data_IF_646714747407
#
_entry.id   IF_646714747407
#
_cell.length_a   1.000
_cell.length_b   1.000
_cell.length_c   1.000
_cell.angle_alpha   90.00
_cell.angle_beta   90.00
_cell.angle_gamma   90.00
#
_symmetry.space_group_name_H-M   'P 1'
#
loop_
_entity.id
_entity.type
_entity.pdbx_description
1 polymer ?
#
# COMPACT_ATOMS: atom_id res chain seq x y z
N UNK A 1 20.56 -13.87 -4.97
CA UNK A 1 19.45 -13.84 -5.52
C UNK A 1 19.81 -12.85 -7.13
N UNK A 2 20.41 -13.23 -8.15
CA UNK A 2 20.33 -11.76 -8.66
C UNK A 2 19.09 -11.70 -10.02
N UNK A 3 18.46 -10.33 -9.55
CA UNK A 3 17.16 -10.11 -10.43
C UNK A 3 17.23 -10.44 -11.52
N UNK A 4 16.26 -11.38 -12.32
CA UNK A 4 16.39 -12.05 -14.04
C UNK A 4 15.88 -10.77 -14.64
N UNK A 5 16.36 -10.52 -15.50
CA UNK A 5 15.72 -9.56 -16.85
C UNK A 5 14.85 -10.15 -17.63
N UNK A 6 13.67 -9.96 -17.51
CA UNK A 6 12.43 -10.15 -18.73
C UNK A 6 12.76 -10.65 -19.69
N UNK A 7 12.16 -11.45 -20.46
CA UNK A 7 12.64 -11.61 -22.04
C UNK A 7 12.42 -10.00 -22.93
N UNK A 8 13.10 -9.97 -23.55
CA UNK A 8 13.60 -8.88 -24.42
C UNK A 8 11.91 -9.19 -25.49
N UNK A 9 11.55 -10.01 -25.34
CA UNK A 9 10.62 -10.12 -26.75
C UNK A 9 8.69 -9.45 -26.47
N UNK A 10 9.03 -8.23 -26.78
CA UNK A 10 7.56 -7.68 -27.04
C UNK A 10 6.48 -8.02 -27.51
N UNK A 11 5.43 -7.88 -27.27
CA UNK A 11 3.89 -7.71 -27.81
C UNK A 11 2.72 -6.75 -27.80
N UNK A 12 2.50 -6.74 -28.65
CA UNK A 12 1.18 -5.47 -28.78
C UNK A 12 0.08 -6.77 -28.14
N UNK A 13 -1.04 -5.86 -27.07
CA UNK A 13 -1.94 -6.48 -26.39
C UNK A 13 -3.12 -5.18 -26.49
N UNK A 14 -4.46 -5.30 -27.62
CA UNK A 14 -4.81 -4.04 -27.91
C UNK A 14 -4.83 -2.90 -27.36
N UNK A 15 -3.91 -2.17 -27.80
CA UNK A 15 -3.05 -0.63 -27.53
C UNK A 15 -2.09 -0.81 -26.55
N UNK A 16 -1.67 -2.01 -25.57
CA UNK A 16 -1.15 -1.20 -25.02
C UNK A 16 0.61 -2.18 -25.30
N UNK A 17 1.36 -1.92 -25.21
CA UNK A 17 2.81 -2.36 -26.03
C UNK A 17 3.02 -3.19 -24.33
N UNK A 18 3.85 -4.57 -24.39
CA UNK A 18 3.91 -5.38 -22.87
C UNK A 18 4.80 -6.00 -23.55
N UNK A 19 5.57 -6.68 -22.65
CA UNK A 19 6.86 -7.50 -22.64
C UNK A 19 6.47 -8.93 -22.05
N UNK A 20 6.50 -9.81 -22.55
CA UNK A 20 6.36 -11.94 -22.59
C UNK A 20 7.42 -11.72 -20.71
N UNK A 21 6.75 -12.53 -20.25
CA UNK A 21 7.21 -12.77 -18.38
C UNK A 21 6.67 -14.04 -18.74
N UNK A 22 7.54 -15.15 -19.16
CA UNK A 22 7.55 -16.41 -19.11
C UNK A 22 7.32 -17.06 -17.31
N UNK A 23 8.37 -16.59 -17.27
CA UNK A 23 9.49 -16.87 -16.22
C UNK A 23 8.92 -15.65 -14.61
N UNK A 24 9.28 -16.52 -13.49
CA UNK A 24 8.96 -16.04 -12.07
C UNK A 24 9.81 -14.73 -12.33
N UNK A 25 9.49 -13.37 -11.84
CA UNK A 25 10.52 -12.29 -11.64
C UNK A 25 11.10 -12.45 -9.82
N UNK A 26 11.14 -13.64 -8.97
CA UNK A 26 11.63 -13.77 -8.07
C UNK A 26 12.55 -14.60 -8.02
N UNK A 27 12.33 -15.52 -8.49
CA UNK A 27 13.05 -16.73 -8.61
C UNK A 27 14.01 -17.70 -10.26
N UNK A 28 13.26 -16.65 -11.51
CA UNK A 28 14.10 -17.37 -12.54
C UNK A 28 13.43 -18.48 -13.18
N UNK A 29 12.21 -19.13 -12.14
CA UNK A 29 11.68 -20.60 -12.91
C UNK A 29 10.10 -20.33 -13.27
N UNK A 30 10.12 -21.03 -14.47
CA UNK A 30 9.12 -20.99 -15.22
C UNK A 30 7.57 -21.36 -14.58
N UNK A 31 6.72 -20.36 -14.52
CA UNK A 31 5.43 -20.18 -14.49
C UNK A 31 4.38 -21.37 -14.75
N UNK A 32 3.24 -21.82 -14.23
CA UNK A 32 2.17 -22.00 -14.56
C UNK A 32 0.87 -20.92 -15.06
N UNK A 33 0.45 -21.09 -16.37
CA UNK A 33 -1.18 -20.21 -16.54
C UNK A 33 -2.22 -20.84 -15.35
N UNK A 34 -2.32 -19.37 -14.17
CA UNK A 34 -2.84 -19.64 -13.67
C UNK A 34 -4.65 -19.22 -13.87
N UNK A 35 -4.53 -18.02 -14.89
CA UNK A 35 -6.01 -17.58 -15.49
C UNK A 35 -5.36 -17.28 -17.11
N UNK A 36 -6.34 -17.09 -18.16
CA UNK A 36 -6.10 -16.82 -19.02
C UNK A 36 -7.79 -15.69 -19.81
N UNK A 37 -7.21 -15.14 -20.99
CA UNK A 37 -8.22 -14.50 -21.64
C UNK A 37 -9.22 -13.41 -20.26
N UNK A 38 -8.13 -13.03 -19.27
CA UNK A 38 -8.51 -11.77 -18.28
C UNK A 38 -9.01 -10.58 -19.09
N UNK A 39 -9.86 -9.25 -18.94
CA UNK A 39 -10.03 -8.46 -18.94
C UNK A 39 -10.94 -7.39 -17.86
N UNK A 40 -10.22 -6.56 -17.91
CA UNK A 40 -10.36 -5.53 -16.72
C UNK A 40 -12.18 -5.65 -17.12
N UNK A 41 -12.87 -5.38 -15.76
CA UNK A 41 -14.52 -5.27 -15.78
C UNK A 41 -14.81 -4.14 -14.95
N UNK A 42 -13.81 -3.76 -14.14
CA UNK A 42 -14.39 -2.59 -13.11
C UNK A 42 -13.79 -1.29 -13.90
N UNK A 43 -13.04 -0.96 -14.56
CA UNK A 43 -12.02 0.43 -15.37
C UNK A 43 -12.34 0.36 -16.77
N UNK A 44 -12.24 -1.31 -17.34
CA UNK A 44 -12.41 -1.30 -18.88
C UNK A 44 -10.77 -0.70 -19.26
N UNK A 45 -9.83 -0.94 -18.58
CA UNK A 45 -8.77 -1.10 -19.34
C UNK A 45 -8.51 -1.87 -20.12
N UNK A 46 -7.93 -1.44 -21.31
CA UNK A 46 -7.45 -2.16 -22.80
C UNK A 46 -6.83 -3.49 -22.43
N UNK A 47 -7.15 -4.31 -23.30
CA UNK A 47 -5.92 -5.58 -23.22
C UNK A 47 -6.81 -7.05 -23.09
N UNK A 48 -5.95 -8.23 -23.36
CA UNK A 48 -6.57 -9.05 -22.64
C UNK A 48 -4.86 -9.82 -21.64
N UNK A 49 -5.65 -10.08 -20.62
CA UNK A 49 -4.40 -10.24 -19.41
C UNK A 49 -4.27 -12.19 -19.29
N UNK A 50 -2.92 -12.49 -18.74
CA UNK A 50 -3.23 -13.69 -18.13
C UNK A 50 -2.08 -13.18 -17.22
N UNK A 51 -2.80 -14.69 -15.81
CA UNK A 51 -1.58 -14.80 -14.90
C UNK A 51 -1.11 -15.63 -14.68
N UNK A 52 0.21 -15.43 -14.50
CA UNK A 52 0.80 -16.83 -14.21
C UNK A 52 1.11 -17.06 -12.79
N UNK A 53 1.80 -18.23 -12.36
CA UNK A 53 2.13 -18.54 -10.93
C UNK A 53 3.45 -19.76 -10.96
N UNK A 54 3.74 -19.26 -9.92
CA UNK A 54 5.22 -20.34 -9.29
C UNK A 54 5.18 -21.59 -8.57
N UNK A 55 5.09 -22.44 -8.87
CA UNK A 55 5.01 -23.26 -7.67
C UNK A 55 5.73 -23.29 -6.75
N UNK A 56 7.06 -22.63 -6.92
CA UNK A 56 8.31 -23.01 -5.76
C UNK A 56 7.88 -21.56 -5.34
N UNK A 57 7.98 -20.33 -5.50
CA UNK A 57 7.70 -19.37 -4.67
C UNK A 57 6.44 -18.89 -4.38
N UNK A 58 5.40 -19.44 -5.44
CA UNK A 58 4.13 -18.87 -5.00
C UNK A 58 3.50 -17.66 -5.07
N UNK A 59 4.74 -16.85 -5.82
CA UNK A 59 4.05 -15.96 -6.61
C UNK A 59 3.45 -15.76 -7.79
N UNK A 60 2.65 -14.65 -7.94
CA UNK A 60 1.77 -14.66 -8.91
C UNK A 60 2.12 -13.29 -9.84
N UNK A 61 1.45 -13.55 -11.00
CA UNK A 61 2.35 -12.15 -11.71
C UNK A 61 1.79 -12.18 -13.18
N UNK A 62 1.45 -11.02 -13.73
CA UNK A 62 0.88 -10.68 -15.44
C UNK A 62 1.91 -11.40 -16.34
N UNK A 63 1.57 -11.73 -17.32
CA UNK A 63 1.94 -12.31 -18.53
C UNK A 63 1.08 -12.09 -19.62
N UNK A 64 1.23 -11.03 -20.57
CA UNK A 64 2.45 -10.20 -20.55
C UNK A 64 2.64 -8.62 -19.79
N UNK A 65 4.33 -8.33 -19.45
CA UNK A 65 3.44 -6.95 -18.62
C UNK A 65 3.26 -5.83 -19.08
N UNK A 66 2.69 -4.88 -18.92
CA UNK A 66 3.01 -3.48 -19.53
C UNK A 66 4.21 -2.37 -19.79
N UNK A 67 4.75 -2.31 -20.39
CA UNK A 67 5.91 -1.41 -20.57
C UNK A 67 5.78 -0.34 -19.84
N UNK A 68 6.91 0.28 -19.22
CA UNK A 68 6.29 1.36 -17.81
C UNK A 68 6.05 2.77 -18.82
N UNK A 69 6.35 3.23 -19.89
CA UNK A 69 5.38 4.12 -20.46
C UNK A 69 4.28 3.81 -21.19
N UNK A 70 3.68 2.24 -20.55
CA UNK A 70 2.11 2.23 -21.24
C UNK A 70 1.41 2.36 -20.07
N UNK A 71 1.90 1.85 -18.97
CA UNK A 71 1.31 2.12 -17.51
C UNK A 71 -0.19 3.50 -17.88
N UNK A 72 -0.01 4.40 -17.76
CA UNK A 72 -0.89 5.35 -18.04
C UNK A 72 -1.90 5.22 -19.11
N UNK A 73 -2.19 4.58 -19.34
CA UNK A 73 -2.83 3.98 -20.46
C UNK A 73 -4.08 2.96 -19.80
N UNK A 74 -3.75 2.63 -18.79
CA UNK A 74 -4.26 1.31 -17.90
C UNK A 74 -4.95 2.11 -16.59
N UNK A 75 -4.75 3.85 -16.37
CA UNK A 75 -5.21 4.35 -15.27
C UNK A 75 -5.94 5.21 -15.53
N UNK A 76 -6.10 5.43 -16.94
CA UNK A 76 -7.48 6.91 -17.49
C UNK A 76 -8.48 6.54 -16.75
N UNK A 77 -8.79 5.60 -15.93
CA UNK A 77 -10.36 5.81 -15.12
C UNK A 77 -10.42 5.58 -13.64
N UNK A 78 -9.33 5.19 -13.09
CA UNK A 78 -8.85 4.63 -11.75
C UNK A 78 -8.65 5.84 -10.70
N UNK A 79 -8.61 7.09 -11.03
CA UNK A 79 -8.47 8.42 -10.05
C UNK A 79 -9.98 8.85 -9.09
N UNK A 80 -10.32 7.64 -8.42
CA UNK A 80 -11.19 8.03 -7.63
C UNK A 80 -10.63 9.19 -6.22
N UNK A 81 -11.22 9.80 -6.63
CA UNK A 81 -11.20 11.44 -5.97
C UNK A 81 -12.18 11.65 -5.44
N UNK A 82 -13.07 10.72 -4.53
CA UNK A 82 -14.69 11.24 -4.24
C UNK A 82 -14.54 11.46 -2.59
N UNK A 83 -14.99 12.72 -2.42
CA UNK A 83 -14.97 12.58 -0.68
C UNK A 83 -15.75 11.80 0.11
N UNK A 84 -15.17 10.80 1.12
CA UNK A 84 -16.28 9.84 1.67
C UNK A 84 -17.41 10.84 2.22
N UNK A 85 -18.39 10.30 2.01
CA UNK A 85 -20.02 10.38 2.49
C UNK A 85 -19.97 10.56 3.44
N UNK A 86 -21.10 11.95 4.02
CA UNK A 86 -21.08 12.22 5.28
C UNK A 86 -21.98 11.18 6.17
N UNK A 87 -21.94 10.29 7.15
CA UNK A 87 -22.37 9.92 8.00
C UNK A 87 -22.92 10.94 9.13
N UNK A 88 -24.75 10.66 10.21
CA UNK A 88 -24.52 11.08 11.08
C UNK A 88 -24.03 11.42 12.15
N UNK A 89 -23.40 12.35 13.18
CA UNK A 89 -22.10 13.00 13.75
C UNK A 89 -22.24 11.96 15.04
N UNK A 90 -23.26 11.78 15.80
CA UNK A 90 -23.42 11.19 17.11
C UNK A 90 -22.93 9.22 16.56
N UNK A 91 -22.70 9.07 15.68
CA UNK A 91 -22.21 7.40 15.37
C UNK A 91 -20.79 7.26 14.84
N UNK A 92 -20.59 8.46 14.24
CA UNK A 92 -18.99 8.88 14.50
C UNK A 92 -18.22 9.00 15.90
N UNK A 93 -19.02 9.72 16.15
CA UNK A 93 -18.34 10.19 17.60
C UNK A 93 -17.88 8.74 18.73
N UNK A 94 -19.32 7.96 18.60
CA UNK A 94 -18.88 6.68 19.45
C UNK A 94 -18.11 5.91 19.05
N UNK A 95 -17.70 5.66 16.98
CA UNK A 95 -16.96 5.11 16.72
C UNK A 95 -15.92 5.41 16.87
N UNK A 96 -15.15 6.51 16.33
CA UNK A 96 -13.68 7.40 17.30
C UNK A 96 -13.40 6.86 18.38
N UNK A 97 -14.99 6.81 19.38
CA UNK A 97 -14.46 6.60 21.05
C UNK A 97 -14.13 5.19 21.13
N UNK A 98 -14.49 4.37 20.55
CA UNK A 98 -14.37 2.92 20.63
C UNK A 98 -12.60 2.32 19.88
N UNK A 99 -12.26 3.64 18.35
CA UNK A 99 -11.17 3.28 18.31
C UNK A 99 -10.28 3.43 18.53
N UNK A 100 -10.10 4.74 19.60
CA UNK A 100 -9.34 4.87 20.18
C UNK A 100 -8.48 4.36 21.87
N UNK A 101 -9.85 3.71 22.24
CA UNK A 101 -9.64 2.38 22.98
C UNK A 101 -9.27 1.38 22.82
N UNK A 102 -9.46 0.70 21.45
CA UNK A 102 -8.67 0.00 21.04
C UNK A 102 -7.08 0.21 20.37
N UNK A 103 -7.00 1.10 19.81
CA UNK A 103 -5.90 1.65 19.43
C UNK A 103 -4.74 1.97 21.16
N UNK A 104 -5.32 2.29 21.78
CA UNK A 104 -4.83 2.68 23.47
C UNK A 104 -4.42 1.29 23.79
N UNK A 105 -5.32 0.54 23.59
CA UNK A 105 -5.51 -1.05 24.30
C UNK A 105 -4.42 -2.18 23.74
N UNK A 106 -4.24 -2.19 22.64
CA UNK A 106 -3.74 -3.31 21.60
C UNK A 106 -2.53 -2.11 20.73
N UNK A 107 -2.43 -1.32 20.00
CA UNK A 107 -1.10 -0.96 19.88
C UNK A 107 -0.35 0.47 20.14
N UNK A 108 -0.71 0.38 21.56
CA UNK A 108 -0.07 1.09 23.02
C UNK A 108 -0.10 2.46 22.42
N UNK A 109 -1.17 3.21 21.98
CA UNK A 109 -1.77 4.54 21.63
C UNK A 109 -2.33 5.18 22.87
N UNK A 110 -1.41 4.90 24.22
CA UNK A 110 -2.01 4.97 25.53
C UNK A 110 -2.31 6.63 25.93
N UNK A 111 -2.20 7.43 24.56
CA UNK A 111 -2.48 9.09 25.24
C UNK A 111 -3.74 9.21 24.60
N UNK A 112 -4.03 8.31 23.50
CA UNK A 112 -5.78 8.50 22.91
C UNK A 112 -6.69 8.36 23.94
N UNK A 113 -6.55 7.51 24.89
CA UNK A 113 -7.60 6.92 25.51
C UNK A 113 -7.74 7.86 26.88
N UNK A 114 -9.12 8.41 26.89
CA UNK A 114 -9.71 9.61 27.52
C UNK A 114 -9.84 9.35 28.99
N UNK A 115 -10.39 8.30 29.35
CA UNK A 115 -10.42 7.51 30.57
C UNK A 115 -9.99 6.10 30.73
N UNK A 116 -10.02 5.53 32.02
CA UNK A 116 -9.59 4.14 32.07
C UNK A 116 -11.22 3.15 31.64
N UNK A 117 -12.20 3.54 31.40
CA UNK A 117 -13.51 2.66 31.04
C UNK A 117 -13.34 3.17 29.79
N UNK A 118 -12.70 3.74 28.89
CA UNK A 118 -12.28 3.94 27.33
C UNK A 118 -11.41 2.35 27.18
N UNK A 119 -10.68 2.69 28.35
CA UNK A 119 -9.33 1.58 27.71
C UNK A 119 -10.33 0.05 28.23
N UNK A 120 -10.53 -0.23 29.31
CA UNK A 120 -11.86 -1.37 29.49
C UNK A 120 -12.49 -1.85 27.93
N UNK A 121 -13.62 -0.91 27.76
CA UNK A 121 -14.48 -0.83 26.72
C UNK A 121 -13.68 -1.35 25.46
N UNK A 122 -12.67 -0.69 25.16
CA UNK A 122 -10.96 -0.88 24.32
C UNK A 122 -10.82 -2.16 24.03
N UNK A 123 -10.73 -2.55 24.80
CA UNK A 123 -9.60 -3.78 25.33
C UNK A 123 -10.77 -4.72 24.89
N UNK A 124 -12.04 -5.08 25.55
CA UNK A 124 -13.37 -5.83 25.20
C UNK A 124 -13.43 -5.90 23.44
N UNK A 125 -12.92 -4.58 23.08
CA UNK A 125 -14.42 -4.54 21.95
C UNK A 125 -12.73 -4.53 20.96
N UNK A 126 -11.91 -5.04 21.18
CA UNK A 126 -10.75 -5.33 20.38
C UNK A 126 -10.37 -6.80 20.53
N UNK A 127 -11.57 -7.41 21.88
CA UNK A 127 -11.70 -9.01 20.93
C UNK A 127 -12.54 -9.49 20.27
N UNK A 128 -12.70 -8.79 19.33
CA UNK A 128 -14.05 -9.06 18.66
C UNK A 128 -12.80 -8.55 17.36
N UNK A 129 -12.38 -10.16 16.41
CA UNK A 129 -11.67 -9.99 15.39
C UNK A 129 -12.18 -8.65 14.16
N UNK A 130 -13.72 -8.54 13.97
CA UNK A 130 -14.17 -7.62 12.87
C UNK A 130 -13.94 -6.33 13.29
N UNK A 131 -13.74 -5.88 14.42
CA UNK A 131 -13.45 -4.59 15.27
C UNK A 131 -12.21 -4.24 15.14
N UNK A 132 -11.24 -5.32 15.72
CA UNK A 132 -9.75 -5.24 16.22
C UNK A 132 -9.10 -5.09 14.46
N UNK A 133 -9.52 -6.08 13.62
CA UNK A 133 -9.17 -5.96 12.18
C UNK A 133 -9.51 -4.72 11.09
N UNK A 134 -10.54 -4.02 11.23
CA UNK A 134 -11.33 -2.82 10.86
C UNK A 134 -10.42 -1.34 11.38
N UNK A 135 -10.15 -1.57 12.57
CA UNK A 135 -9.18 -0.63 13.68
C UNK A 135 -7.85 -0.65 12.91
N UNK A 136 -6.95 -1.70 13.16
CA UNK A 136 -5.93 -2.22 13.41
C UNK A 136 -5.21 -1.84 11.54
N UNK A 137 -6.49 -2.33 10.52
CA UNK A 137 -6.06 -1.78 8.84
C UNK A 137 -6.33 -0.37 8.69
N UNK A 138 -7.21 0.34 9.85
CA UNK A 138 -7.12 1.33 9.80
C UNK A 138 -5.71 2.50 9.86
N UNK A 139 -4.76 1.95 10.79
CA UNK A 139 -3.31 2.20 10.69
C UNK A 139 -2.37 1.15 10.22
N UNK A 140 -2.89 0.16 9.59
CA UNK A 140 -1.94 -0.83 8.73
C UNK A 140 -1.17 -1.49 9.78
N UNK A 141 -2.08 -1.37 11.40
CA UNK A 141 -1.10 -2.26 12.59
C UNK A 141 -0.26 -1.77 13.20
N UNK A 142 0.34 -0.35 12.47
CA UNK A 142 1.32 0.37 12.87
C UNK A 142 1.20 0.36 14.88
N UNK A 143 2.41 -0.22 15.70
CA UNK A 143 2.32 0.37 17.01
C UNK A 143 2.57 1.13 17.46
N UNK A 144 2.31 2.13 18.54
CA UNK A 144 2.70 2.94 18.79
C UNK A 144 4.04 3.20 18.93
N UNK A 145 4.85 4.50 18.46
CA UNK A 145 6.33 4.57 18.82
C UNK A 145 6.52 6.44 19.19
N UNK A 146 6.54 6.31 20.33
CA UNK A 146 7.39 7.97 20.71
C UNK A 146 7.84 8.74 19.70
N UNK A 147 7.45 9.67 19.47
CA UNK A 147 8.27 10.50 18.27
C UNK A 147 8.92 9.81 17.11
N UNK A 148 8.29 8.54 16.93
CA UNK A 148 8.40 7.88 15.54
C UNK A 148 8.71 8.66 13.91
N UNK A 149 9.46 8.31 13.23
CA UNK A 149 9.39 8.82 12.10
C UNK A 149 8.90 7.56 11.05
N UNK A 150 7.83 7.82 10.34
CA UNK A 150 7.18 7.54 9.35
C UNK A 150 7.42 7.92 7.83
N UNK A 151 7.70 6.85 6.63
CA UNK A 151 7.52 7.01 5.67
C UNK A 151 6.51 6.18 4.72
N UNK A 152 5.47 6.97 3.96
CA UNK A 152 4.12 6.35 3.20
C UNK A 152 4.94 6.47 1.78
N UNK A 153 4.69 5.13 1.26
CA UNK A 153 4.88 5.01 -0.15
C UNK A 153 3.82 4.62 -0.96
N UNK A 154 3.84 5.70 -2.02
CA UNK A 154 2.18 5.90 -2.87
C UNK A 154 1.49 6.27 -1.49
N UNK A 155 1.61 7.71 -1.02
CA UNK A 155 0.44 8.39 0.24
C UNK A 155 -0.63 8.86 -0.78
N UNK A 156 -0.69 8.75 -2.20
CA UNK A 156 -1.91 9.72 -2.57
C UNK A 156 -2.33 10.83 -2.09
N UNK A 157 -3.64 11.32 -1.56
CA UNK A 157 -4.12 12.48 -1.25
C UNK A 157 -3.72 12.48 0.46
N UNK A 158 -2.80 12.19 0.71
CA UNK A 158 -1.99 12.11 2.24
C UNK A 158 -3.43 11.44 3.47
N UNK A 159 -4.68 10.59 3.06
CA UNK A 159 -5.31 10.40 4.44
C UNK A 159 -4.66 9.36 5.69
N UNK A 160 -4.10 8.89 4.75
CA UNK A 160 -2.93 7.80 5.89
C UNK A 160 -2.56 8.61 6.46
N UNK A 161 -1.70 9.22 6.14
CA UNK A 161 -0.33 10.04 6.64
C UNK A 161 -1.23 11.33 7.65
N UNK A 162 -1.97 12.04 7.51
CA UNK A 162 -2.56 12.78 8.11
C UNK A 162 -3.56 12.26 9.55
N UNK A 163 -3.78 10.76 9.62
CA UNK A 163 -4.33 10.16 10.73
C UNK A 163 -2.88 9.76 11.56
N UNK A 164 -1.69 9.28 11.05
CA UNK A 164 -0.63 9.10 11.43
C UNK A 164 -0.27 10.34 12.50
N UNK A 165 -0.17 11.47 11.78
CA UNK A 165 0.36 12.95 11.85
C UNK A 165 -0.67 13.03 13.38
N UNK A 166 -2.05 13.10 13.35
CA UNK A 166 -2.65 13.45 14.35
C UNK A 166 -2.45 11.85 15.32
N UNK A 167 -1.37 10.59 15.43
CA UNK A 167 -1.20 9.87 16.33
C UNK A 167 0.19 10.19 16.88
N UNK A 168 1.15 11.16 16.09
CA UNK A 168 1.70 11.70 16.97
C UNK A 168 3.15 11.47 16.52
N UNK A 169 3.07 10.58 15.19
CA UNK A 169 4.42 10.47 14.05
C UNK A 169 4.94 11.39 13.38
N UNK A 170 6.18 11.69 13.25
CA UNK A 170 6.86 12.18 11.86
C UNK A 170 6.14 11.69 10.99
N UNK A 171 5.89 12.17 9.86
CA UNK A 171 4.97 11.37 8.71
C UNK A 171 5.97 12.41 7.63
N UNK A 172 6.11 11.36 6.42
CA UNK A 172 6.88 11.70 4.80
C UNK A 172 5.91 10.67 3.64
N UNK A 173 5.50 11.53 3.26
CA UNK A 173 4.85 10.97 2.13
C UNK A 173 6.05 10.50 1.18
N UNK A 174 5.60 9.54 -0.10
CA UNK A 174 6.27 9.70 -1.23
C UNK A 174 5.28 9.36 -2.30
N UNK A 175 5.04 10.19 -3.55
CA UNK A 175 3.88 9.63 -4.10
C UNK A 175 4.03 10.77 -5.86
N UNK A 176 4.49 9.25 -6.87
CA UNK A 176 4.69 9.89 -8.53
C UNK A 176 3.64 10.65 -8.84
N UNK A 177 2.44 10.80 -8.51
CA UNK A 177 1.71 11.58 -9.04
C UNK A 177 1.47 13.28 -8.35
N UNK A 178 1.67 14.46 -9.20
CA UNK A 178 1.98 15.35 -8.58
C UNK A 178 0.56 15.83 -7.95
N UNK A 179 -0.55 15.44 -8.74
CA UNK A 179 -1.50 16.09 -8.24
C UNK A 179 -2.17 15.76 -6.93
N UNK A 180 -2.11 14.16 -6.66
CA UNK A 180 -2.25 13.67 -5.61
C UNK A 180 -1.56 14.40 -4.32
N UNK A 181 0.09 14.42 -4.48
CA UNK A 181 0.86 14.97 -3.81
C UNK A 181 0.22 16.40 -3.18
N UNK A 182 0.26 17.35 -4.22
CA UNK A 182 -0.41 18.54 -4.21
C UNK A 182 -1.70 18.88 -3.16
N UNK A 183 -2.91 17.58 -3.25
CA UNK A 183 -3.69 17.63 -2.25
C UNK A 183 -3.42 17.46 -0.90
N UNK A 184 -2.44 16.34 -0.98
CA UNK A 184 -1.68 16.20 0.58
C UNK A 184 -1.27 17.16 1.32
N UNK A 185 -0.51 18.22 0.49
CA UNK A 185 0.02 19.40 0.79
C UNK A 185 -0.94 20.11 1.27
N UNK A 186 -1.77 20.22 0.51
CA UNK A 186 -2.87 21.58 0.91
C UNK A 186 -3.96 21.78 1.75
N UNK A 187 -4.32 20.16 2.02
CA UNK A 187 -5.28 20.04 2.33
C UNK A 187 -4.39 19.54 4.47
N UNK A 188 -4.05 19.20 4.25
CA UNK A 188 -3.41 18.25 5.50
C UNK A 188 -1.54 18.83 6.25
N UNK A 189 -1.30 19.99 5.17
CA UNK A 189 0.35 20.29 5.79
C UNK A 189 1.55 19.39 5.75
N UNK A 190 1.05 18.56 4.83
CA UNK A 190 2.01 17.22 4.82
C UNK A 190 3.30 17.42 3.89
N UNK A 191 4.24 16.92 4.06
CA UNK A 191 5.87 16.87 3.43
C UNK A 191 5.60 15.57 2.92
N UNK A 192 5.51 15.69 1.37
CA UNK A 192 5.42 14.79 0.23
C UNK A 192 6.39 15.20 -0.94
N UNK A 193 7.55 14.28 -1.08
CA UNK A 193 7.95 13.94 -1.94
C UNK A 193 7.45 13.33 -3.56
N UNK A 194 7.67 14.39 -4.42
CA UNK A 194 7.43 13.99 -6.21
C UNK A 194 8.06 12.83 -6.50
N UNK A 195 8.16 11.81 -6.29
CA UNK A 195 9.39 11.02 -7.12
C UNK A 195 8.63 9.00 -7.63
N UNK A 196 9.45 8.62 -7.79
CA UNK A 196 9.38 7.26 -7.61
C UNK A 196 10.46 6.91 -7.25
N UNK A 197 10.42 5.37 -6.18
CA UNK A 197 11.11 4.84 -5.33
C UNK A 197 12.42 4.92 -6.30
N UNK A 198 13.13 4.82 -7.05
CA UNK A 198 14.35 4.34 -7.11
C UNK A 198 15.43 6.43 -7.51
N UNK A 199 13.95 7.24 -7.80
CA UNK A 199 14.42 8.76 -7.84
C UNK A 199 14.80 9.25 -6.76
N UNK A 200 13.73 8.82 -5.62
CA UNK A 200 13.73 9.55 -4.48
C UNK A 200 15.23 9.99 -3.67
N UNK A 201 15.47 10.96 -3.13
CA UNK A 201 16.63 11.43 -2.43
C UNK A 201 16.06 11.23 -1.29
N UNK A 202 15.93 9.54 -0.22
CA UNK A 202 15.51 10.20 1.00
C UNK A 202 16.46 9.35 2.34
N UNK A 203 17.19 9.98 2.88
CA UNK A 203 18.21 9.83 3.83
C UNK A 203 17.88 8.19 4.66
N UNK A 204 19.15 7.36 4.27
CA UNK A 204 19.36 6.20 4.90
C UNK A 204 18.95 6.26 6.25
N UNK A 205 19.17 5.02 6.35
CA UNK A 205 18.57 4.84 8.33
C UNK A 205 17.62 5.54 8.78
N UNK A 206 17.08 6.37 8.73
CA UNK A 206 15.85 7.41 8.83
C UNK A 206 14.47 7.20 9.46
N UNK A 207 13.95 5.86 8.65
CA UNK A 207 12.46 5.78 9.04
C UNK A 207 12.37 4.57 10.10
N UNK A 208 11.59 4.88 10.99
CA UNK A 208 11.11 3.49 11.90
C UNK A 208 9.95 2.74 11.22
N UNK A 209 9.11 3.07 10.43
CA UNK A 209 8.27 2.18 9.54
C UNK A 209 8.25 2.81 8.17
N UNK A 210 8.25 1.91 7.28
CA UNK A 210 7.70 2.68 6.30
C UNK A 210 6.46 1.70 5.59
N UNK A 211 5.47 2.14 4.99
CA UNK A 211 4.13 1.60 5.06
C UNK A 211 3.77 1.16 3.34
N UNK A 212 3.31 0.77 2.73
CA UNK A 212 3.22 0.42 1.28
C UNK A 212 1.34 -0.04 1.82
N UNK A 213 0.94 0.82 0.72
CA UNK A 213 -1.05 -0.04 1.27
C UNK A 213 -1.80 0.44 -0.78
N UNK A 214 -1.54 -0.94 -1.23
CA UNK A 214 -1.45 -1.64 -2.49
C UNK A 214 -0.83 -0.40 -3.56
N UNK A 215 0.74 -0.98 -3.34
CA UNK A 215 1.77 -0.23 -4.23
C UNK A 215 2.32 -1.29 -4.72
N UNK A 216 2.86 -2.63 -4.01
CA UNK A 216 4.10 -3.56 -4.41
C UNK A 216 3.39 -4.29 -5.15
N UNK A 217 2.60 -4.66 -5.77
CA UNK A 217 1.94 -4.94 -6.56
C UNK A 217 1.83 -4.50 -7.91
N UNK A 218 1.92 -3.47 -8.26
CA UNK A 218 1.77 -2.38 -8.82
C UNK A 218 3.34 -1.85 -9.64
N UNK A 219 4.22 -2.48 -8.57
CA UNK A 219 5.54 -2.05 -9.25
C UNK A 219 6.16 -3.33 -10.04
N UNK A 220 7.13 -2.36 -11.08
CA UNK A 220 8.02 -3.31 -12.31
C UNK A 220 8.95 -3.76 -11.46
N UNK A 221 9.70 -3.40 -10.48
CA UNK A 221 10.57 -4.12 -9.81
C UNK A 221 10.57 -4.11 -8.33
N UNK A 222 9.56 -5.03 -8.01
CA UNK A 222 9.11 -5.08 -6.26
C UNK A 222 10.49 -5.32 -5.38
N UNK A 223 11.67 -6.02 -5.86
CA UNK A 223 12.94 -5.92 -5.26
C UNK A 223 13.78 -5.25 -4.83
N UNK A 224 14.25 -4.81 -5.61
CA UNK A 224 14.81 -3.02 -5.97
C UNK A 224 14.22 -2.83 -5.07
N UNK A 225 12.97 -2.07 -5.15
CA UNK A 225 12.32 -1.85 -4.69
C UNK A 225 12.14 -1.48 -2.94
N UNK A 226 11.81 -2.93 -2.66
CA UNK A 226 12.05 -3.21 -1.39
C UNK A 226 13.72 -3.36 -0.87
N UNK A 227 14.78 -3.38 -1.58
CA UNK A 227 15.76 -3.02 -0.95
C UNK A 227 16.06 -1.68 -1.02
N UNK A 228 16.05 -0.80 -1.92
CA UNK A 228 15.65 0.39 -1.47
C UNK A 228 14.69 1.17 -0.14
N UNK A 229 13.94 0.41 -0.17
CA UNK A 229 13.62 0.89 1.22
C UNK A 229 13.89 0.63 2.62
N UNK A 230 15.05 -0.30 2.50
CA UNK A 230 15.72 -1.51 3.34
C UNK A 230 16.41 -0.48 3.59
N UNK A 231 17.54 0.39 2.65
CA UNK A 231 17.95 1.05 3.12
C UNK A 231 17.72 2.29 3.73
N UNK A 232 16.97 2.99 3.48
CA UNK A 232 16.32 3.99 4.10
C UNK A 232 15.27 3.45 5.51
N UNK A 233 15.27 2.48 5.96
CA UNK A 233 14.83 1.60 7.18
C UNK A 233 16.12 1.58 8.12
N UNK A 234 15.51 2.04 9.55
CA UNK A 234 16.04 2.00 10.71
C UNK A 234 16.51 0.17 10.75
N UNK A 235 18.01 0.09 11.41
CA UNK A 235 17.94 -1.32 11.67
C UNK A 235 17.41 -2.03 12.40
N UNK A 236 16.14 -1.48 13.05
CA UNK A 236 15.23 -2.26 13.82
C UNK A 236 13.74 -1.36 13.53
N UNK A 237 13.63 -0.70 12.41
CA UNK A 237 12.27 -0.37 11.72
C UNK A 237 11.70 -1.83 10.63
N UNK A 238 10.28 -1.43 10.57
CA UNK A 238 9.68 -2.33 10.25
C UNK A 238 9.16 -1.58 8.63
N UNK A 239 8.72 -3.04 7.65
CA UNK A 239 8.33 -2.61 6.84
C UNK A 239 7.13 -3.07 6.48
N UNK A 240 5.97 -2.15 6.26
CA UNK A 240 4.29 -2.82 6.39
C UNK A 240 4.00 -2.81 5.06
N UNK A 241 3.10 -3.59 4.37
CA UNK A 241 2.43 -3.50 3.49
C UNK A 241 1.47 -4.59 3.33
N UNK A 242 0.41 -3.59 2.62
CA UNK A 242 -0.70 -4.29 2.16
C UNK A 242 -1.15 -4.41 0.94
N UNK A 243 -1.43 -5.77 0.38
CA UNK A 243 -1.50 -6.06 -0.87
C UNK A 243 -2.34 -7.26 -1.27
N UNK A 244 -3.08 -7.55 -2.07
CA UNK A 244 -4.22 -8.73 -2.63
C UNK A 244 -3.41 -9.91 -1.92
N UNK A 245 -4.45 -11.10 -1.92
CA UNK A 245 -3.87 -12.17 -1.48
C UNK A 245 -4.70 -13.32 -2.39
N UNK A 246 -3.72 -14.00 -3.66
CA UNK A 246 -4.33 -14.78 -4.29
C UNK A 246 -4.86 -15.72 -3.64
N UNK A 247 -4.90 -16.48 -2.69
CA UNK A 247 -5.17 -17.04 -2.17
C UNK A 247 -6.54 -16.97 -1.13
N UNK A 248 -7.14 -15.39 -1.11
CA UNK A 248 -7.95 -15.21 -0.83
C UNK A 248 -9.61 -15.83 -1.84
N UNK A 249 -10.37 -15.94 -0.73
CA UNK A 249 -12.19 -16.17 -1.53
C UNK A 249 -12.73 -15.40 -2.72
N UNK A 250 -12.71 -15.37 -3.48
CA UNK A 250 -13.32 -14.43 -4.26
C UNK A 250 -12.06 -13.38 -5.35
N UNK A 251 -10.68 -14.25 -5.59
CA UNK A 251 -9.89 -13.53 -6.45
C UNK A 251 -10.56 -13.22 -8.39
#
# INVERSE_FOLDING_TARGET
MTWMQPSDELVENEGVVCRKAPKCVLCGRDGCVLYTRLRDRFFSAPGVWQIRWCASCRLAWLDPHPLPEEIPKLYTKYYTHEPPAEGADALKAVRHWIRDGVLASRLGYAELAQSRVQRVVGWLMGGLSVVRDRVELGVMGVAARRRGRLLDVGCGSGEFLARMKALGWEVVGLEPDERAAQLARERWGLRVDVSWIHNADMRETSFDVITMNHVLEHLNDPLGSLQTLQRWLRPSGTIVVTTPNIFALCH
#
